data_IF_456049753724
#
_entry.id   IF_456049753724
#
_cell.length_a   1.000
_cell.length_b   1.000
_cell.length_c   1.000
_cell.angle_alpha   90.00
_cell.angle_beta   90.00
_cell.angle_gamma   90.00
#
_symmetry.space_group_name_H-M   'P 1'
#
loop_
_entity.id
_entity.type
_entity.pdbx_description
1 polymer ?
#
# COMPACT_ATOMS: atom_id res chain seq x y z
N UNK A 1 -11.21 -20.51 -6.82
CA UNK A 1 -9.73 -20.32 -7.73
C UNK A 1 -9.15 -19.99 -6.94
N UNK A 2 -7.97 -21.06 -6.60
CA UNK A 2 -6.98 -20.85 -4.99
C UNK A 2 -5.93 -20.26 -5.63
N UNK A 3 -4.83 -19.45 -4.86
CA UNK A 3 -3.75 -19.09 -5.77
C UNK A 3 -2.54 -19.72 -5.53
N UNK A 4 -2.02 -19.98 -6.94
CA UNK A 4 -0.94 -21.22 -7.43
C UNK A 4 -0.13 -21.07 -6.52
N UNK A 5 0.71 -22.12 -5.45
CA UNK A 5 1.59 -22.08 -5.01
C UNK A 5 3.18 -21.36 -5.20
N UNK A 6 3.13 -21.50 -6.74
CA UNK A 6 4.26 -21.09 -7.39
C UNK A 6 4.24 -19.42 -8.45
N UNK A 7 3.21 -18.84 -7.57
CA UNK A 7 3.31 -17.61 -7.91
C UNK A 7 3.72 -16.70 -6.42
N UNK A 8 4.41 -15.56 -6.66
CA UNK A 8 4.47 -14.79 -5.15
C UNK A 8 2.92 -14.28 -5.03
N UNK A 9 2.38 -14.51 -3.77
CA UNK A 9 1.14 -14.19 -3.03
C UNK A 9 0.98 -12.56 -2.99
N UNK A 10 -0.02 -12.02 -3.58
CA UNK A 10 -0.29 -10.83 -3.62
C UNK A 10 -0.30 -10.31 -2.14
N UNK A 11 -0.07 -8.83 -1.75
CA UNK A 11 -0.31 -8.13 -0.85
C UNK A 11 -1.87 -8.16 -0.28
N UNK A 12 -2.10 -8.79 0.65
CA UNK A 12 -3.24 -8.18 1.40
C UNK A 12 -3.28 -6.83 1.77
N UNK A 13 -4.18 -6.03 1.33
CA UNK A 13 -4.13 -4.49 2.11
C UNK A 13 -5.76 -4.41 2.09
N UNK A 14 -5.83 -4.04 4.16
CA UNK A 14 -7.30 -3.83 4.25
C UNK A 14 -7.97 -2.63 3.67
N UNK A 15 -9.00 -2.57 4.14
CA UNK A 15 -10.13 -1.35 3.57
C UNK A 15 -9.50 -0.31 3.63
N UNK A 16 -9.04 0.08 5.13
CA UNK A 16 -8.67 1.01 6.27
C UNK A 16 -7.34 1.52 5.37
N UNK A 17 -6.44 0.57 5.22
CA UNK A 17 -5.47 1.05 4.22
C UNK A 17 -4.80 1.35 3.08
N UNK A 18 -5.88 1.71 2.22
CA UNK A 18 -6.15 2.29 1.08
C UNK A 18 -6.80 3.76 1.45
N UNK A 19 -5.47 4.79 0.88
CA UNK A 19 -5.86 5.98 1.52
C UNK A 19 -5.28 7.01 -0.32
N UNK A 20 -6.67 7.70 -0.71
CA UNK A 20 -6.42 8.25 -1.98
C UNK A 20 -5.91 10.18 -1.66
N UNK A 21 -4.99 10.71 -2.73
CA UNK A 21 -4.83 11.90 -2.86
C UNK A 21 -4.30 11.87 -4.27
N UNK A 22 -4.21 13.37 -4.26
CA UNK A 22 -4.30 14.11 -5.49
C UNK A 22 -4.76 12.63 -6.73
N UNK A 23 -5.53 12.07 -6.75
CA UNK A 23 -6.24 10.86 -7.91
C UNK A 23 -5.86 9.69 -7.70
N UNK A 24 -4.44 9.71 -6.68
CA UNK A 24 -3.81 8.52 -6.48
C UNK A 24 -4.39 7.87 -5.69
N UNK A 25 -3.84 6.30 -5.48
CA UNK A 25 -4.12 5.19 -4.61
C UNK A 25 -2.91 4.83 -3.78
N UNK A 26 -2.50 5.32 -2.92
CA UNK A 26 -1.66 4.97 -1.45
C UNK A 26 -2.05 3.37 -0.49
N UNK A 27 -0.87 2.65 -0.18
CA UNK A 27 -0.96 1.59 0.02
C UNK A 27 -0.28 2.13 1.30
N UNK A 28 -0.68 2.22 3.05
CA UNK A 28 0.08 2.40 4.13
C UNK A 28 -0.48 1.22 5.11
N UNK A 29 0.58 1.14 5.80
CA UNK A 29 0.52 0.36 7.19
C UNK A 29 -0.01 1.52 8.22
N UNK A 30 -1.41 1.00 8.78
CA UNK A 30 -1.59 1.58 10.32
C UNK A 30 -1.24 0.31 11.42
N UNK A 31 -1.12 1.60 12.55
CA UNK A 31 -1.30 0.92 13.82
C UNK A 31 -2.73 0.09 14.36
N UNK A 32 -2.58 -0.39 15.83
CA UNK A 32 -3.82 -0.51 16.18
C UNK A 32 -5.07 0.36 16.39
N UNK A 33 -4.33 1.76 16.78
CA UNK A 33 -4.98 2.60 16.72
C UNK A 33 -5.61 3.93 15.67
N UNK A 34 -5.23 2.84 14.34
CA UNK A 34 -5.70 3.82 13.05
C UNK A 34 -4.40 4.71 12.26
N UNK A 35 -3.52 5.04 13.03
CA UNK A 35 -2.20 5.78 12.63
C UNK A 35 -1.32 5.04 11.23
N UNK A 36 -1.25 6.14 10.52
CA UNK A 36 -0.26 5.88 9.90
C UNK A 36 1.12 5.45 9.87
N UNK A 37 1.88 4.58 10.10
CA UNK A 37 3.12 4.43 10.55
C UNK A 37 4.00 3.98 9.73
N UNK A 38 3.71 3.44 8.31
CA UNK A 38 4.05 2.77 7.34
C UNK A 38 3.71 3.55 5.83
N UNK A 39 4.44 4.10 4.42
CA UNK A 39 4.01 4.16 3.38
C UNK A 39 4.62 2.57 2.51
N UNK A 40 3.82 1.93 1.93
CA UNK A 40 3.94 0.62 1.11
C UNK A 40 4.14 1.10 -0.54
N UNK A 41 2.87 1.55 -0.67
CA UNK A 41 3.39 1.78 -2.43
C UNK A 41 2.09 2.39 -3.34
N UNK A 42 2.07 3.01 -4.01
CA UNK A 42 1.27 3.63 -4.76
C UNK A 42 0.58 2.30 -5.87
N UNK A 43 -0.47 2.51 -5.33
CA UNK A 43 -1.60 1.74 -6.51
C UNK A 43 -1.53 2.12 -8.18
N UNK A 44 -1.22 1.75 -9.28
CA UNK A 44 -1.06 1.91 -10.86
C UNK A 44 -1.88 1.57 -11.39
N UNK A 45 -2.30 0.21 -11.20
CA UNK A 45 -3.41 -0.56 -12.43
C UNK A 45 -4.40 -1.62 -11.51
N UNK A 46 -5.67 -1.42 -12.02
CA UNK A 46 -6.34 -2.55 -11.45
C UNK A 46 -6.25 -3.47 -12.38
N UNK A 47 -6.54 -4.87 -11.71
CA UNK A 47 -7.06 -5.87 -12.56
C UNK A 47 -8.19 -6.56 -11.99
N UNK A 48 -9.12 -6.90 -13.44
CA UNK A 48 -10.22 -7.23 -13.48
C UNK A 48 -10.10 -9.03 -12.94
N UNK A 49 -9.36 -9.82 -13.14
CA UNK A 49 -9.45 -11.10 -12.99
C UNK A 49 -8.22 -11.72 -12.14
N UNK A 50 -8.26 -12.38 -11.11
CA UNK A 50 -7.09 -13.22 -10.32
C UNK A 50 -5.99 -14.15 -11.80
N UNK A 51 -6.59 -14.72 -12.83
CA UNK A 51 -5.42 -14.92 -13.89
C UNK A 51 -4.45 -13.52 -14.44
N UNK A 52 -4.64 -12.18 -14.33
CA UNK A 52 -4.15 -11.42 -14.31
C UNK A 52 -3.41 -11.08 -12.84
N UNK A 53 -3.86 -10.97 -12.16
CA UNK A 53 -3.15 -11.06 -11.35
C UNK A 53 -1.98 -12.14 -11.11
N UNK A 54 -2.22 -13.68 -11.31
CA UNK A 54 -1.37 -14.19 -11.37
C UNK A 54 -0.13 -14.18 -12.34
N UNK A 55 -0.55 -13.50 -13.80
CA UNK A 55 0.32 -13.19 -15.01
C UNK A 55 1.20 -11.58 -14.49
N UNK A 56 0.75 -11.42 -13.66
CA UNK A 56 0.91 -9.71 -13.14
C UNK A 56 2.45 -9.94 -12.29
N UNK A 57 2.46 -11.35 -11.59
CA UNK A 57 3.27 -11.69 -9.95
C UNK A 57 4.33 -12.23 -11.53
N UNK A 58 4.21 -13.43 -11.93
CA UNK A 58 4.68 -14.19 -13.03
C UNK A 58 5.99 -12.90 -13.68
N UNK A 59 5.63 -11.88 -14.13
CA UNK A 59 6.02 -11.30 -14.55
C UNK A 59 6.99 -9.86 -13.92
N UNK A 60 7.05 -10.27 -12.43
CA UNK A 60 7.90 -9.78 -11.17
C UNK A 60 7.17 -8.33 -10.68
N UNK A 61 6.21 -7.75 -11.44
CA UNK A 61 5.07 -7.33 -10.48
C UNK A 61 4.71 -7.47 -9.07
N UNK A 62 4.73 -6.28 -8.32
CA UNK A 62 3.91 -6.50 -7.23
C UNK A 62 2.51 -5.89 -7.43
N UNK A 63 1.77 -7.01 -6.96
CA UNK A 63 0.34 -6.95 -6.86
C UNK A 63 -0.15 -6.96 -5.43
N UNK A 64 -1.20 -6.13 -5.27
CA UNK A 64 -2.25 -5.92 -4.06
C UNK A 64 -3.58 -6.85 -3.94
N UNK A 65 -4.18 -7.33 -3.23
CA UNK A 65 -5.81 -7.84 -2.83
C UNK A 65 -6.18 -6.84 -2.09
N UNK A 66 -7.98 -5.66 -2.62
CA UNK A 66 -8.25 -4.90 -2.25
C UNK A 66 -9.30 -5.23 -1.99
N UNK A 67 -10.47 -5.05 -1.68
CA UNK A 67 -12.03 -5.71 -1.62
C UNK A 67 -12.64 -6.12 -2.82
N UNK A 68 -11.46 -7.43 -2.81
CA UNK A 68 -12.08 -8.46 -3.70
C UNK A 68 -11.26 -8.28 -4.97
N UNK A 69 -10.81 -7.34 -5.28
CA UNK A 69 -10.20 -7.12 -6.71
C UNK A 69 -8.34 -7.44 -6.62
N UNK A 70 -7.72 -7.28 -7.77
CA UNK A 70 -6.35 -6.92 -7.44
C UNK A 70 -5.33 -5.47 -8.11
N UNK A 71 -4.77 -5.35 -7.62
CA UNK A 71 -3.90 -4.43 -8.92
C UNK A 71 -2.31 -4.33 -8.55
N UNK A 72 -1.64 -3.97 -9.05
CA UNK A 72 -0.17 -3.61 -9.28
C UNK A 72 -0.11 -2.17 -8.65
N UNK A 73 0.84 -2.77 -7.58
CA UNK A 73 1.42 -1.11 -6.64
C UNK A 73 3.05 -1.16 -7.37
N UNK A 74 3.21 -0.13 -7.33
CA UNK A 74 5.17 0.22 -6.75
C UNK A 74 5.21 0.59 -5.58
N UNK A 75 6.52 0.56 -5.06
CA UNK A 75 6.96 1.23 -4.60
C UNK A 75 6.99 2.56 -4.15
N UNK A 76 7.24 3.56 -3.41
CA UNK A 76 7.14 4.87 -3.38
C UNK A 76 8.98 4.90 -3.04
N UNK A 77 9.21 5.83 -3.75
CA UNK A 77 10.63 5.69 -3.58
C UNK A 77 10.67 6.68 -2.14
N UNK A 78 12.32 6.64 -1.71
CA UNK A 78 12.67 6.87 -0.18
C UNK A 78 12.43 8.53 0.50
N UNK A 79 12.57 8.94 -1.10
CA UNK A 79 12.67 10.38 -1.25
C UNK A 79 11.16 10.95 -1.12
N UNK A 80 10.42 10.54 -1.68
CA UNK A 80 9.05 10.94 -1.74
C UNK A 80 8.61 10.83 -0.95
N UNK A 81 8.54 9.41 -0.27
CA UNK A 81 8.08 9.02 1.13
C UNK A 81 7.81 9.60 2.24
N UNK A 82 8.82 10.92 3.23
CA UNK A 82 8.41 11.68 3.80
C UNK A 82 7.23 12.41 3.66
N UNK A 83 7.34 12.86 1.81
CA UNK A 83 6.50 13.85 1.87
C UNK A 83 5.49 13.70 1.46
N UNK A 84 4.85 12.60 1.11
CA UNK A 84 3.72 11.92 0.75
C UNK A 84 2.86 11.56 2.31
N UNK A 85 3.92 10.87 2.78
CA UNK A 85 3.35 10.98 4.81
C UNK A 85 2.89 11.87 5.19
N UNK A 86 3.53 12.82 5.42
CA UNK A 86 3.26 14.36 6.11
C UNK A 86 2.14 14.40 5.03
N UNK A 87 1.95 14.08 3.75
CA UNK A 87 0.39 14.95 4.09
C UNK A 87 -0.87 14.00 3.87
N UNK A 88 -0.37 12.35 3.72
CA UNK A 88 -1.30 11.84 4.43
C UNK A 88 -1.71 11.99 5.66
N UNK A 89 -0.84 12.42 6.26
CA UNK A 89 -1.35 12.72 8.34
C UNK A 89 -1.97 13.79 8.32
N UNK A 90 -1.45 15.06 7.59
CA UNK A 90 -2.61 16.39 7.44
C UNK A 90 -3.89 16.05 7.25
N UNK A 91 -4.12 14.95 6.22
CA UNK A 91 -5.35 14.73 6.04
C UNK A 91 -6.05 13.90 7.22
N UNK A 92 -4.93 12.96 7.94
CA UNK A 92 -5.55 11.96 8.92
C UNK A 92 -6.04 12.93 10.36
N UNK A 93 -5.08 14.03 10.52
CA UNK A 93 -5.35 14.99 11.39
C UNK A 93 -6.77 16.01 11.57
N UNK A 94 -6.68 15.74 10.30
CA UNK A 94 -8.67 16.36 10.42
C UNK A 94 -9.80 15.72 10.61
N UNK A 95 -9.45 14.62 10.37
CA UNK A 95 -10.08 13.25 11.09
C UNK A 95 -9.72 12.79 12.51
N UNK A 96 -8.93 13.34 13.06
CA UNK A 96 -8.84 13.04 14.90
C UNK A 96 -7.91 11.97 15.02
N UNK A 97 -7.11 11.53 13.77
CA UNK A 97 -6.11 10.65 14.26
C UNK A 97 -4.77 11.12 14.20
N UNK A 98 -3.91 11.20 15.29
CA UNK A 98 -2.98 11.87 15.41
C UNK A 98 -1.67 10.74 15.06
N UNK A 99 -0.16 11.43 14.27
CA UNK A 99 1.09 10.67 14.19
C UNK A 99 1.00 9.91 15.23
N UNK A 100 2.02 8.42 14.92
CA UNK A 100 2.68 7.77 15.61
C UNK A 100 3.69 8.51 16.00
N UNK A 101 4.30 8.14 17.13
CA UNK A 101 5.72 8.53 17.68
C UNK A 101 6.51 8.56 16.51
N UNK A 102 7.91 9.45 16.72
CA UNK A 102 8.84 9.51 15.41
C UNK A 102 9.02 8.14 15.47
N UNK A 103 9.82 7.47 16.85
CA UNK A 103 9.83 6.02 16.90
C UNK A 103 9.64 4.59 15.99
N UNK A 104 7.73 4.94 15.48
CA UNK A 104 7.46 4.22 15.36
C UNK A 104 6.88 4.26 13.32
N UNK A 105 7.38 5.61 13.38
CA UNK A 105 7.66 5.59 11.39
C UNK A 105 8.51 4.47 11.32
N UNK A 106 8.43 3.71 10.06
CA UNK A 106 8.81 2.65 9.23
C UNK A 106 8.73 3.47 7.99
N UNK A 107 9.62 4.16 7.12
CA UNK A 107 9.47 4.06 5.94
C UNK A 107 10.50 2.69 5.57
N UNK A 108 9.89 2.17 4.15
CA UNK A 108 10.75 1.05 3.77
C UNK A 108 11.35 1.48 2.69
N UNK A 109 12.60 1.97 3.15
CA UNK A 109 13.64 1.79 1.86
C UNK A 109 14.19 0.16 1.50
N UNK A 110 14.57 -0.18 0.65
CA UNK A 110 14.67 -0.99 0.14
C UNK A 110 15.81 -1.98 0.88
N UNK A 111 15.83 -2.79 1.70
CA UNK A 111 16.51 -4.05 2.19
C UNK A 111 16.26 -4.99 0.65
N UNK A 112 18.02 -4.68 0.64
CA UNK A 112 18.60 -5.39 -0.34
C UNK A 112 18.82 -7.14 -0.73
#
# INVERSE_FOLDING_TARGET
MQWPRNAAAPLYVRPSSRVRYYGKDYIVKRDVKGAIYALIGRMTRKLPSMKEAIDATRNQKLVCQWGGYYAVYVRVDAEQAPMILEYLWEFEKKRGVLPPKPNEQIMLSDES
#
